data_IF_576045038549
#
_entry.id   IF_576045038549
#
_cell.length_a   1.000
_cell.length_b   1.000
_cell.length_c   1.000
_cell.angle_alpha   90.00
_cell.angle_beta   90.00
_cell.angle_gamma   90.00
#
_symmetry.space_group_name_H-M   'P 1'
#
loop_
_entity.id
_entity.type
_entity.pdbx_description
1 polymer ?
#
# COMPACT_ATOMS: atom_id res chain seq x y z
N UNK A 1 17.92 -13.16 4.05
CA UNK A 1 17.04 -12.08 4.30
C UNK A 1 17.41 -11.26 5.77
N UNK A 2 18.22 -12.07 6.22
CA UNK A 2 18.99 -11.27 7.74
C UNK A 2 19.21 -9.73 7.35
N UNK A 3 19.92 -9.61 6.47
CA UNK A 3 20.39 -8.65 5.90
C UNK A 3 20.49 -7.55 5.43
N UNK A 4 19.29 -7.45 5.26
CA UNK A 4 18.36 -6.70 4.26
C UNK A 4 17.43 -5.25 5.16
N UNK A 5 16.93 -6.37 6.81
CA UNK A 5 16.14 -5.59 7.60
C UNK A 5 16.53 -3.86 7.96
N UNK A 6 17.65 -3.53 7.85
CA UNK A 6 17.92 -2.07 8.33
C UNK A 6 17.84 -0.93 7.13
N UNK A 7 17.82 -1.86 5.98
CA UNK A 7 17.61 -1.11 4.69
C UNK A 7 16.16 -0.81 4.09
N UNK A 8 14.97 -1.82 4.63
CA UNK A 8 13.42 -1.38 4.94
C UNK A 8 13.15 -0.35 5.74
N UNK A 9 13.56 -0.43 6.94
CA UNK A 9 13.23 0.80 7.82
C UNK A 9 14.04 2.26 7.41
N UNK A 10 15.41 1.97 6.92
CA UNK A 10 15.61 3.12 6.66
C UNK A 10 14.64 3.50 5.15
N UNK A 11 14.18 2.42 4.32
CA UNK A 11 13.18 2.94 3.48
C UNK A 11 11.95 3.72 4.02
N UNK A 12 11.38 3.03 4.85
CA UNK A 12 10.04 3.78 5.43
C UNK A 12 10.06 5.15 6.18
N UNK A 13 11.19 4.92 6.90
CA UNK A 13 11.46 6.23 7.46
C UNK A 13 11.78 7.70 6.05
N UNK A 14 12.57 7.07 4.99
CA UNK A 14 12.65 8.34 3.79
C UNK A 14 10.99 8.51 2.98
N UNK A 15 10.21 6.94 3.45
CA UNK A 15 8.71 7.70 2.44
C UNK A 15 7.99 8.33 3.53
N UNK A 16 8.54 7.96 4.61
CA UNK A 16 7.34 9.24 5.86
C UNK A 16 8.00 10.78 6.02
N UNK A 17 9.39 10.79 5.59
CA UNK A 17 9.84 11.93 5.07
C UNK A 17 9.61 12.72 4.07
N UNK A 18 9.60 11.66 3.07
CA UNK A 18 9.12 12.70 1.61
C UNK A 18 8.00 12.78 1.13
N UNK A 19 7.13 12.05 2.05
CA UNK A 19 5.49 12.38 2.02
C UNK A 19 5.61 13.57 3.05
N UNK A 20 6.16 13.98 3.91
CA UNK A 20 5.96 15.43 4.79
C UNK A 20 6.65 16.53 4.02
N UNK A 21 7.38 16.29 3.03
CA UNK A 21 8.39 17.11 2.47
C UNK A 21 6.85 17.15 1.40
N UNK A 22 6.15 16.73 0.57
CA UNK A 22 5.39 16.75 -0.04
C UNK A 22 4.10 17.21 0.33
N UNK A 23 3.86 17.14 1.59
CA UNK A 23 2.55 17.94 2.29
C UNK A 23 2.94 19.70 2.84
N UNK A 24 4.40 19.75 2.70
CA UNK A 24 5.27 21.23 2.98
C UNK A 24 5.50 21.36 1.54
N UNK A 25 4.80 21.25 0.34
CA UNK A 25 4.44 21.83 -1.07
C UNK A 25 6.29 22.19 -1.33
N UNK A 26 7.17 21.11 -0.94
CA UNK A 26 8.10 20.97 -1.41
C UNK A 26 8.26 20.09 -2.64
N UNK A 27 8.54 20.15 -3.43
CA UNK A 27 8.86 19.41 -4.98
C UNK A 27 9.97 18.17 -4.85
N UNK A 28 10.75 17.90 -3.75
CA UNK A 28 11.71 17.46 -3.23
C UNK A 28 11.01 15.47 -2.92
N UNK A 29 9.95 16.07 -2.26
CA UNK A 29 9.12 15.16 -1.37
C UNK A 29 8.57 13.86 -2.33
N UNK A 30 8.03 14.52 -3.57
CA UNK A 30 7.79 13.34 -4.79
C UNK A 30 8.74 12.87 -5.31
N UNK A 31 10.18 13.25 -5.54
CA UNK A 31 11.20 12.35 -5.88
C UNK A 31 11.82 11.70 -5.21
N UNK A 32 11.78 11.54 -3.61
CA UNK A 32 11.80 11.15 -2.54
C UNK A 32 10.98 9.57 -2.52
N UNK A 33 10.17 9.51 -3.03
CA UNK A 33 8.53 9.04 -2.11
C UNK A 33 8.77 8.13 -3.73
N UNK A 34 9.05 8.27 -4.93
CA UNK A 34 9.33 7.64 -6.35
C UNK A 34 11.16 7.17 -6.05
N UNK A 35 11.87 7.71 -5.60
CA UNK A 35 12.81 6.79 -5.89
C UNK A 35 12.81 5.82 -4.23
N UNK A 36 12.14 5.91 -3.65
CA UNK A 36 12.39 4.66 -2.56
C UNK A 36 11.08 3.65 -3.23
N UNK A 37 10.17 4.05 -3.46
CA UNK A 37 9.61 2.95 -4.62
C UNK A 37 10.59 2.16 -5.44
N UNK A 38 11.17 2.74 -6.75
CA UNK A 38 12.12 1.97 -7.47
C UNK A 38 13.37 1.30 -6.54
N UNK A 39 13.96 1.63 -5.11
CA UNK A 39 14.55 0.74 -4.70
C UNK A 39 14.62 -0.28 -4.02
N UNK A 40 12.90 -0.10 -3.22
CA UNK A 40 11.70 -1.11 -3.48
C UNK A 40 11.26 -2.30 -4.06
N UNK A 41 11.12 -1.95 -5.45
CA UNK A 41 11.07 -2.44 -6.76
C UNK A 41 12.72 -3.34 -6.93
N UNK A 42 13.88 -2.34 -7.01
CA UNK A 42 15.02 -3.15 -7.05
C UNK A 42 15.28 -4.14 -6.21
N UNK A 43 14.88 -3.88 -4.92
CA UNK A 43 14.75 -4.80 -3.96
C UNK A 43 14.15 -6.69 -4.10
N UNK A 44 13.25 -6.32 -4.57
CA UNK A 44 12.71 -7.21 -4.83
C UNK A 44 12.93 -8.37 -6.51
N UNK A 45 13.69 -7.37 -6.96
CA UNK A 45 14.07 -7.66 -8.26
C UNK A 45 15.67 -9.12 -7.97
N UNK A 46 15.79 -7.89 -6.95
CA UNK A 46 17.51 -8.58 -6.66
C UNK A 46 16.58 -10.30 -5.83
N UNK A 47 15.62 -10.03 -4.89
CA UNK A 47 15.44 -11.22 -4.31
C UNK A 47 15.02 -12.45 -5.13
N UNK A 48 14.34 -12.01 -6.51
CA UNK A 48 13.93 -13.12 -7.68
C UNK A 48 15.12 -13.53 -8.11
N UNK A 49 16.00 -12.99 -8.59
CA UNK A 49 17.16 -13.08 -9.15
C UNK A 49 18.41 -14.12 -8.22
N UNK A 50 18.08 -13.52 -6.71
CA UNK A 50 18.53 -14.69 -6.03
C UNK A 50 18.13 -15.90 -5.91
N UNK A 51 16.41 -15.85 -5.47
CA UNK A 51 15.82 -17.10 -6.14
C UNK A 51 15.84 -18.19 -7.21
N UNK A 52 16.49 -17.52 -8.49
CA UNK A 52 16.90 -18.21 -9.78
C UNK A 52 18.03 -18.98 -9.38
N UNK A 53 19.22 -18.59 -9.02
CA UNK A 53 20.62 -18.71 -8.69
C UNK A 53 20.54 -19.83 -7.94
N UNK A 54 19.58 -19.93 -6.62
CA UNK A 54 20.08 -21.19 -5.61
C UNK A 54 19.62 -22.40 -6.11
N UNK A 55 19.42 -22.32 -7.09
CA UNK A 55 18.86 -23.84 -7.83
C UNK A 55 18.06 -24.82 -6.93
N UNK A 56 17.49 -24.70 -6.25
CA UNK A 56 16.45 -25.40 -5.62
C UNK A 56 15.24 -25.09 -6.26
N UNK A 57 14.82 -26.80 -5.93
CA UNK A 57 13.24 -26.87 -6.65
C UNK A 57 12.53 -25.20 -5.87
N UNK A 58 12.72 -24.25 -6.47
CA UNK A 58 11.99 -23.31 -5.69
C UNK A 58 10.26 -23.39 -6.34
N UNK A 59 9.40 -24.34 -5.99
CA UNK A 59 8.18 -23.59 -6.05
C UNK A 59 7.89 -22.53 -6.86
N UNK A 60 7.18 -22.67 -7.62
CA UNK A 60 6.84 -21.25 -8.77
C UNK A 60 5.86 -20.19 -7.48
N UNK A 61 5.21 -20.74 -6.63
CA UNK A 61 4.70 -19.80 -5.57
C UNK A 61 5.46 -18.82 -4.69
N UNK A 62 6.56 -18.91 -4.74
CA UNK A 62 8.01 -18.19 -4.11
C UNK A 62 8.20 -17.11 -4.88
N UNK A 63 8.13 -17.26 -6.12
CA UNK A 63 8.40 -16.05 -7.05
C UNK A 63 6.92 -15.41 -7.29
N UNK A 64 6.03 -15.44 -6.82
CA UNK A 64 4.79 -14.60 -7.35
C UNK A 64 4.77 -13.41 -6.04
N UNK A 65 4.95 -13.11 -4.82
CA UNK A 65 5.25 -12.58 -3.70
C UNK A 65 6.19 -11.31 -4.32
N UNK A 66 7.63 -11.84 -4.71
CA UNK A 66 8.37 -10.86 -4.98
C UNK A 66 7.88 -10.01 -6.41
N UNK A 67 7.45 -10.96 -7.39
CA UNK A 67 7.31 -10.54 -8.74
C UNK A 67 6.00 -9.69 -8.90
N UNK A 68 5.23 -9.99 -7.82
CA UNK A 68 3.85 -9.00 -7.91
C UNK A 68 4.38 -7.62 -6.67
N UNK A 69 5.27 -7.72 -6.12
CA UNK A 69 5.78 -6.65 -5.58
C UNK A 69 6.89 -5.76 -6.30
N UNK A 70 7.61 -6.63 -6.94
CA UNK A 70 8.64 -5.60 -8.05
C UNK A 70 7.69 -4.99 -8.78
N UNK A 71 6.86 -5.49 -9.86
CA UNK A 71 5.74 -4.67 -10.71
C UNK A 71 4.61 -3.74 -9.33
N UNK A 72 4.24 -3.60 -8.79
CA UNK A 72 3.49 -2.54 -7.88
C UNK A 72 4.33 -1.55 -7.93
N UNK A 73 5.38 -1.87 -7.25
CA UNK A 73 6.70 -0.74 -6.21
C UNK A 73 6.95 0.04 -7.65
N UNK A 74 7.55 -0.78 -8.95
CA UNK A 74 8.18 0.17 -9.93
C UNK A 74 6.62 0.95 -10.57
N UNK A 75 5.71 0.07 -10.93
CA UNK A 75 4.54 1.47 -11.55
C UNK A 75 4.19 2.20 -10.82
N UNK A 76 4.80 2.33 -9.33
CA UNK A 76 3.88 3.59 -8.78
C UNK A 76 5.38 4.44 -8.36
N UNK A 77 6.53 4.23 -8.66
CA UNK A 77 7.89 5.07 -8.69
C UNK A 77 7.46 5.70 -10.31
N UNK A 78 7.09 5.10 -11.66
CA UNK A 78 6.68 5.16 -12.68
C UNK A 78 5.42 6.29 -12.25
N UNK A 79 4.37 6.47 -12.35
CA UNK A 79 3.53 7.12 -11.94
C UNK A 79 4.26 8.67 -10.90
N UNK A 80 4.83 7.91 -10.02
CA UNK A 80 5.52 9.43 -9.57
C UNK A 80 6.33 10.51 -10.36
N UNK A 81 6.99 9.71 -11.22
CA UNK A 81 7.43 10.51 -12.19
C UNK A 81 7.01 10.98 -13.54
N UNK A 82 5.84 10.80 -13.18
CA UNK A 82 4.91 10.56 -14.23
C UNK A 82 5.17 10.13 -15.46
N UNK A 83 6.06 8.92 -15.70
CA UNK A 83 5.92 8.35 -16.79
C UNK A 83 4.68 7.49 -17.15
N UNK A 84 4.12 7.27 -17.87
CA UNK A 84 2.90 6.74 -18.33
C UNK A 84 2.95 6.72 -19.80
N UNK A 85 2.40 5.05 -19.69
CA UNK A 85 2.38 4.25 -20.79
C UNK A 85 0.95 3.29 -20.62
N UNK A 86 0.14 3.25 -21.87
CA UNK A 86 -1.03 3.06 -22.32
C UNK A 86 -1.49 1.38 -21.48
N UNK A 87 -0.46 0.39 -21.13
CA UNK A 87 -0.91 -0.46 -20.32
C UNK A 87 -0.51 -0.59 -18.72
N UNK A 88 -0.08 0.36 -18.42
CA UNK A 88 0.49 0.40 -17.31
C UNK A 88 -0.35 0.32 -16.04
N UNK A 89 -1.70 0.47 -16.08
CA UNK A 89 -2.92 0.35 -15.19
C UNK A 89 -3.33 -1.26 -14.86
N UNK A 90 -3.44 -1.79 -16.40
CA UNK A 90 -3.15 -3.06 -16.67
C UNK A 90 -2.14 -3.82 -15.75
N UNK A 91 -0.95 -3.82 -15.89
CA UNK A 91 -0.06 -4.30 -15.11
C UNK A 91 -0.18 -4.42 -13.58
N UNK A 92 -0.55 -3.12 -12.96
CA UNK A 92 -0.36 -2.69 -11.84
C UNK A 92 -2.15 -3.65 -11.37
N UNK A 93 -3.16 -3.45 -12.07
CA UNK A 93 -4.03 -4.08 -11.82
C UNK A 93 -4.26 -6.09 -11.73
N UNK A 94 -3.15 -6.18 -12.29
CA UNK A 94 -3.06 -8.04 -12.48
C UNK A 94 -2.30 -8.31 -11.21
N UNK A 95 -1.04 -7.74 -11.17
CA UNK A 95 -0.46 -7.80 -10.30
C UNK A 95 -0.71 -7.55 -9.14
N UNK A 96 -1.82 -6.61 -8.52
CA UNK A 96 -2.44 -6.36 -7.13
C UNK A 96 -3.55 -7.75 -7.22
N UNK A 97 -4.35 -7.88 -8.37
CA UNK A 97 -5.14 -9.31 -8.29
C UNK A 97 -4.43 -11.07 -8.01
N UNK A 98 -3.54 -10.88 -8.75
CA UNK A 98 -2.68 -11.97 -8.34
C UNK A 98 -1.85 -12.27 -6.95
N UNK A 99 -1.63 -11.02 -6.25
CA UNK A 99 -1.24 -10.55 -5.12
C UNK A 99 -2.38 -11.10 -4.36
N UNK A 100 -3.42 -10.55 -4.38
CA UNK A 100 -4.52 -10.88 -3.47
C UNK A 100 -4.60 -12.54 -3.56
N UNK A 101 -5.42 -13.07 -4.41
CA UNK A 101 -5.66 -14.82 -5.09
C UNK A 101 -4.50 -14.99 -3.64
N UNK A 102 -2.93 -14.87 -4.00
CA UNK A 102 -1.60 -14.96 -3.26
C UNK A 102 -2.11 -15.16 -1.55
N UNK A 103 -2.44 -14.14 -0.93
CA UNK A 103 -2.70 -14.03 0.29
C UNK A 103 -3.64 -14.88 0.29
N UNK A 104 -4.98 -15.47 -0.35
CA UNK A 104 -5.64 -15.50 -0.08
C UNK A 104 -5.65 -17.37 0.48
N UNK A 105 -4.93 -17.99 -0.56
CA UNK A 105 -4.20 -18.89 -0.52
C UNK A 105 -3.25 -18.85 0.55
N UNK A 106 -2.49 -17.90 1.22
CA UNK A 106 -1.26 -18.34 2.04
C UNK A 106 -2.31 -18.19 3.60
N UNK A 107 -3.53 -17.49 3.48
CA UNK A 107 -4.40 -17.12 4.73
C UNK A 107 -4.89 -19.01 5.19
N UNK A 108 -5.57 -19.59 3.99
CA UNK A 108 -6.27 -20.81 4.26
C UNK A 108 -5.45 -21.79 4.43
N UNK A 109 -3.84 -21.80 3.91
CA UNK A 109 -3.51 -22.69 4.19
C UNK A 109 -2.38 -22.69 5.86
N UNK A 110 -2.49 -21.22 5.76
CA UNK A 110 -2.41 -21.30 7.13
C UNK A 110 -2.82 -21.14 8.26
N UNK A 111 -4.13 -21.14 8.43
CA UNK A 111 -5.42 -21.18 8.71
C UNK A 111 -5.60 -22.42 9.13
N UNK A 112 -5.27 -23.68 8.04
CA UNK A 112 -5.41 -25.16 8.45
C UNK A 112 -4.76 -25.53 9.39
N UNK A 113 -3.46 -25.10 9.19
CA UNK A 113 -2.31 -25.33 10.06
C UNK A 113 -2.44 -25.11 11.61
N UNK A 114 -2.97 -23.65 11.95
CA UNK A 114 -2.75 -23.58 13.31
C UNK A 114 -4.26 -24.16 14.18
N UNK A 115 -5.56 -24.45 13.10
CA UNK A 115 -6.88 -24.38 13.50
C UNK A 115 -7.07 -25.90 14.72
N UNK A 116 -5.78 -26.87 14.24
CA UNK A 116 -5.27 -27.71 15.00
C UNK A 116 -4.67 -27.49 16.00
N UNK A 117 -3.74 -26.78 15.87
CA UNK A 117 -2.82 -26.38 17.30
C UNK A 117 -3.38 -25.19 18.42
N UNK A 118 -3.70 -24.31 17.43
CA UNK A 118 -4.15 -23.38 18.45
C UNK A 118 -5.03 -22.27 17.75
N UNK A 119 -6.41 -22.27 18.36
CA UNK A 119 -7.30 -21.57 18.09
C UNK A 119 -7.22 -20.26 18.14
N UNK A 120 -6.86 -19.44 18.65
CA UNK A 120 -6.06 -18.27 18.96
C UNK A 120 -5.44 -17.89 17.90
N UNK A 121 -4.08 -18.19 17.40
CA UNK A 121 -3.42 -18.06 16.13
C UNK A 121 -4.28 -18.27 15.08
N UNK A 122 -4.94 -19.78 14.67
CA UNK A 122 -5.85 -19.64 14.02
C UNK A 122 -6.66 -18.14 13.32
N UNK A 123 -7.70 -17.55 14.55
CA UNK A 123 -8.32 -16.34 14.50
C UNK A 123 -7.42 -15.05 13.87
N UNK A 124 -5.95 -14.81 14.27
CA UNK A 124 -5.39 -13.91 14.09
C UNK A 124 -4.84 -14.36 13.14
N UNK A 125 -4.59 -15.18 12.71
CA UNK A 125 -3.99 -15.40 10.80
C UNK A 125 -4.79 -14.91 9.77
N UNK A 126 -6.38 -15.19 10.30
CA UNK A 126 -7.48 -14.54 9.13
C UNK A 126 -7.60 -13.00 9.45
N UNK A 127 -7.59 -12.53 10.50
CA UNK A 127 -7.31 -11.16 10.65
C UNK A 127 -6.28 -10.53 9.93
N UNK A 128 -5.31 -11.22 10.25
CA UNK A 128 -3.87 -10.25 9.19
C UNK A 128 -3.90 -10.70 8.01
N UNK A 129 -4.55 -12.02 7.56
CA UNK A 129 -4.36 -11.81 5.91
C UNK A 129 -5.25 -10.96 5.33
N UNK A 130 -6.58 -11.05 5.65
CA UNK A 130 -7.60 -10.16 5.52
C UNK A 130 -7.27 -9.05 5.50
N UNK A 131 -6.56 -8.29 6.24
CA UNK A 131 -6.20 -6.99 6.08
C UNK A 131 -5.33 -6.38 5.57
N UNK A 132 -4.63 -7.46 5.05
CA UNK A 132 -3.57 -7.21 3.80
C UNK A 132 -4.18 -7.42 2.27
N UNK A 133 -5.42 -8.49 2.14
CA UNK A 133 -6.30 -8.50 0.65
C UNK A 133 -7.23 -7.14 1.08
N UNK A 134 -7.42 -6.87 2.20
CA UNK A 134 -8.44 -5.29 2.02
C UNK A 134 -7.83 -4.18 1.87
N UNK A 135 -6.53 -3.68 2.33
CA UNK A 135 -5.99 -2.91 1.30
C UNK A 135 -5.47 -2.91 0.03
N UNK A 136 -5.42 -4.40 -0.56
CA UNK A 136 -4.80 -4.63 -1.72
C UNK A 136 -5.82 -4.34 -2.50
N UNK A 137 -6.94 -4.70 -2.01
CA UNK A 137 -8.41 -4.53 -2.80
C UNK A 137 -8.82 -2.72 -2.85
N UNK A 138 -8.62 -2.46 -2.02
CA UNK A 138 -8.66 -1.15 -1.44
C UNK A 138 -8.03 -0.23 -3.07
N UNK A 139 -6.52 -0.52 -2.90
CA UNK A 139 -5.82 -0.20 -4.26
C UNK A 139 -6.27 -0.63 -5.52
N UNK A 140 -7.05 -2.09 -6.06
CA UNK A 140 -7.76 -1.98 -6.79
C UNK A 140 -8.84 -1.41 -7.16
N UNK A 141 -9.50 -1.03 -6.48
CA UNK A 141 -10.50 -0.54 -5.84
C UNK A 141 -10.39 1.35 -6.81
N UNK A 142 -9.19 1.86 -6.40
CA UNK A 142 -9.41 3.26 -6.58
C UNK A 142 -8.61 3.40 -8.27
N UNK A 143 -8.29 2.25 -8.68
CA UNK A 143 -8.01 2.07 -10.12
C UNK A 143 -9.34 2.18 -10.75
N UNK A 144 -10.17 1.49 -9.92
CA UNK A 144 -11.85 1.41 -10.59
C UNK A 144 -12.41 2.57 -10.57
N UNK A 145 -12.25 3.61 -9.98
CA UNK A 145 -12.65 4.96 -8.91
C UNK A 145 -14.10 4.93 -7.99
N UNK A 146 -13.88 3.28 -7.55
CA UNK A 146 -14.80 2.98 -6.73
C UNK A 146 -14.72 3.70 -5.72
N UNK A 147 -16.05 3.88 -5.15
CA UNK A 147 -16.10 4.68 -3.90
C UNK A 147 -15.87 3.18 -2.26
N UNK A 148 -15.87 1.80 -2.91
CA UNK A 148 -16.17 0.96 -1.98
C UNK A 148 -14.11 0.78 -1.82
N UNK A 149 -13.45 1.84 -2.08
CA UNK A 149 -12.21 1.83 -1.71
C UNK A 149 -11.75 2.45 -0.85
N UNK A 150 -12.53 3.50 -0.19
CA UNK A 150 -12.51 3.80 1.10
C UNK A 150 -12.70 3.01 2.07
N UNK A 151 -13.85 2.23 1.88
CA UNK A 151 -14.69 0.94 2.79
C UNK A 151 -13.51 0.23 3.01
N UNK A 152 -12.95 -0.78 1.58
CA UNK A 152 -11.87 -1.70 1.88
C UNK A 152 -10.63 -1.02 2.73
N UNK A 153 -10.24 -0.14 2.38
CA UNK A 153 -9.06 0.89 3.26
C UNK A 153 -9.16 0.96 4.47
N UNK A 154 -10.78 1.29 5.53
CA UNK A 154 -10.98 1.35 6.77
C UNK A 154 -10.91 -0.12 7.42
N UNK A 155 -11.82 -0.85 6.30
CA UNK A 155 -11.31 -2.19 6.93
C UNK A 155 -10.22 -2.55 7.45
N UNK A 156 -9.09 -2.63 6.13
CA UNK A 156 -7.81 -3.09 6.57
C UNK A 156 -7.31 -2.56 7.30
N UNK A 157 -7.32 -1.42 7.92
CA UNK A 157 -6.89 -0.66 9.77
C UNK A 157 -7.84 -1.16 10.44
N UNK A 158 -8.62 -1.50 10.64
CA UNK A 158 -9.19 -2.33 11.62
C UNK A 158 -8.68 -3.50 12.08
N UNK A 159 -9.01 -4.25 10.88
CA UNK A 159 -8.52 -5.57 11.47
C UNK A 159 -6.90 -5.62 11.41
N UNK A 160 -5.84 -4.66 10.81
CA UNK A 160 -4.46 -4.66 11.44
C UNK A 160 -4.47 -4.22 12.60
N UNK A 161 -5.26 -3.02 13.45
CA UNK A 161 -5.19 -2.30 14.78
C UNK A 161 -5.09 -3.68 15.36
N UNK A 162 -6.55 -4.15 15.84
CA UNK A 162 -7.02 -5.27 15.94
C UNK A 162 -6.25 -6.35 16.11
N UNK A 163 -5.45 -6.84 15.29
CA UNK A 163 -4.54 -7.96 15.33
C UNK A 163 -3.27 -7.67 16.12
N UNK A 164 -2.96 -6.42 15.98
CA UNK A 164 -1.44 -5.71 16.22
C UNK A 164 -2.22 -5.45 18.31
N UNK A 165 -3.32 -5.29 18.56
CA UNK A 165 -3.43 -5.22 20.08
C UNK A 165 -3.48 -6.80 20.26
N UNK A 166 -4.09 -7.70 20.02
CA UNK A 166 -4.56 -9.20 20.23
C UNK A 166 -3.49 -9.83 20.48
N UNK A 167 -2.35 -9.41 19.11
CA UNK A 167 -0.80 -9.88 19.45
C UNK A 167 0.06 -9.56 21.01
N UNK A 168 -0.35 -8.14 20.97
CA UNK A 168 0.56 -6.97 21.92
C UNK A 168 -0.24 -7.99 23.43
N UNK A 169 -1.50 -8.48 23.75
CA UNK A 169 -1.92 -8.77 24.51
C UNK A 169 -1.48 -10.15 25.42
N UNK A 170 -1.39 -11.16 24.05
CA UNK A 170 -1.01 -12.47 24.16
C UNK A 170 0.95 -12.24 23.82
N UNK A 171 1.52 -11.73 25.06
CA UNK A 171 2.78 -11.81 24.60
C UNK A 171 3.40 -13.11 24.22
N UNK A 172 3.24 -14.26 24.43
CA UNK A 172 3.42 -15.83 24.13
C UNK A 172 2.32 -16.56 24.16
N UNK A 173 2.57 -17.74 22.85
CA UNK A 173 1.64 -18.52 22.69
C UNK A 173 2.44 -19.76 22.85
N UNK A 174 2.33 -21.17 22.63
CA UNK A 174 2.71 -22.33 22.68
C UNK A 174 2.46 -23.16 21.81
N UNK A 175 2.96 -23.63 20.58
CA UNK A 175 3.12 -24.44 19.07
C UNK A 175 4.36 -24.78 19.41
N UNK A 176 3.94 -26.70 19.13
CA UNK A 176 4.73 -27.17 19.05
C UNK A 176 6.49 -27.45 20.19
N UNK A 177 6.33 -27.27 21.26
CA UNK A 177 6.59 -27.02 22.05
C UNK A 177 7.89 -25.67 22.18
N UNK A 178 7.52 -24.61 21.06
CA UNK A 178 8.17 -23.50 21.14
C UNK A 178 7.12 -21.86 21.38
N UNK A 179 7.71 -21.28 22.36
CA UNK A 179 7.36 -20.45 22.99
C UNK A 179 7.49 -19.33 22.30
N UNK A 180 6.58 -18.71 21.42
CA UNK A 180 7.58 -17.15 20.20
C UNK A 180 5.70 -16.80 20.26
N UNK A 181 6.33 -15.16 20.04
CA UNK A 181 4.96 -14.19 20.13
C UNK A 181 4.27 -14.17 18.66
N UNK A 182 2.85 -14.33 18.92
CA UNK A 182 1.84 -14.46 17.95
C UNK A 182 2.27 -13.82 16.46
N UNK A 183 2.84 -12.49 16.77
CA UNK A 183 3.18 -11.17 15.74
C UNK A 183 4.47 -12.38 15.10
N UNK A 184 5.37 -12.92 15.23
CA UNK A 184 5.89 -13.85 14.62
C UNK A 184 5.57 -14.85 13.83
N UNK A 185 4.49 -15.65 14.91
CA UNK A 185 4.15 -16.91 14.24
C UNK A 185 3.02 -16.41 13.09
N UNK A 186 2.53 -15.37 13.03
CA UNK A 186 1.39 -15.32 11.79
C UNK A 186 1.78 -14.21 11.16
N UNK A 187 2.28 -13.17 11.21
CA UNK A 187 3.00 -12.26 10.00
C UNK A 187 4.63 -12.97 9.36
N UNK A 188 5.10 -13.79 10.29
CA UNK A 188 6.16 -14.34 10.00
C UNK A 188 7.43 -13.54 9.53
N UNK A 189 8.39 -14.57 9.55
CA UNK A 189 10.13 -13.77 9.73
C UNK A 189 10.26 -13.04 8.01
N UNK A 190 9.53 -13.55 7.17
CA UNK A 190 9.94 -13.12 5.82
C UNK A 190 9.22 -12.40 5.40
N UNK A 191 10.29 -11.30 5.11
CA UNK A 191 9.90 -9.78 5.14
C UNK A 191 8.30 -8.90 4.44
N UNK A 192 7.97 -9.85 3.28
CA UNK A 192 6.88 -9.10 2.48
C UNK A 192 5.42 -9.26 3.14
N UNK A 193 5.05 -9.51 3.73
CA UNK A 193 3.78 -9.49 4.83
C UNK A 193 3.62 -8.36 5.53
N UNK A 194 5.09 -8.34 6.08
CA UNK A 194 5.49 -7.21 7.44
C UNK A 194 5.74 -5.88 6.16
N UNK A 195 6.08 -5.62 5.11
CA UNK A 195 6.13 -4.27 4.50
C UNK A 195 4.96 -4.35 4.02
N UNK A 196 4.29 -5.16 3.71
CA UNK A 196 2.31 -4.83 3.56
C UNK A 196 1.85 -4.37 4.54
N UNK A 197 1.98 -4.93 5.69
CA UNK A 197 1.71 -4.57 6.71
C UNK A 197 1.99 -3.03 7.39
N UNK A 198 2.78 -2.59 7.10
CA UNK A 198 3.78 -1.22 7.52
C UNK A 198 3.17 -0.62 6.18
N UNK A 199 2.98 -0.79 5.25
CA UNK A 199 2.20 -0.17 3.79
C UNK A 199 0.95 0.50 4.10
N UNK A 200 0.06 -0.90 4.55
CA UNK A 200 -1.19 -0.86 5.22
C UNK A 200 -1.41 0.39 6.08
N UNK A 201 -0.67 0.27 7.08
CA UNK A 201 -0.91 1.39 7.97
C UNK A 201 -0.33 2.42 7.96
N UNK A 202 0.53 2.75 7.08
CA UNK A 202 0.97 4.11 6.58
C UNK A 202 0.07 5.01 5.50
N UNK A 203 -0.06 4.20 4.77
CA UNK A 203 -1.18 4.80 3.48
C UNK A 203 -2.69 4.64 4.50
N UNK A 204 -3.51 3.76 5.75
CA UNK A 204 -4.49 3.80 5.77
C UNK A 204 -4.56 5.02 7.13
N UNK A 205 -3.10 5.53 7.93
CA UNK A 205 -3.10 6.07 8.74
C UNK A 205 -3.12 7.69 7.84
N UNK A 206 -2.20 8.13 6.85
CA UNK A 206 -2.33 9.11 6.02
C UNK A 206 -3.70 9.45 5.64
N UNK A 207 -4.46 8.62 4.76
CA UNK A 207 -5.76 8.73 4.07
C UNK A 207 -7.04 9.22 5.14
N UNK A 208 -6.74 8.45 6.19
CA UNK A 208 -7.52 8.65 7.84
C UNK A 208 -7.51 10.21 8.06
N UNK A 209 -6.34 10.86 8.32
CA UNK A 209 -6.06 11.99 9.00
C UNK A 209 -5.97 13.14 7.89
N UNK A 210 -5.52 12.65 6.32
CA UNK A 210 -6.36 13.67 6.08
C UNK A 210 -7.91 13.85 5.54
N UNK A 211 -8.43 12.93 5.57
CA UNK A 211 -9.79 12.76 5.52
C UNK A 211 -10.82 13.96 6.62
N UNK A 212 -10.32 13.52 7.86
CA UNK A 212 -10.14 14.39 9.35
C UNK A 212 -9.89 15.71 9.38
N UNK A 213 -9.11 16.51 7.97
CA UNK A 213 -8.39 17.63 8.20
C UNK A 213 -7.11 17.57 8.69
N UNK A 214 -6.91 16.76 9.43
CA UNK A 214 -5.60 17.09 10.37
C UNK A 214 -3.99 17.06 9.73
N UNK A 215 -4.03 16.22 8.13
CA UNK A 215 -2.62 16.15 7.43
C UNK A 215 -3.60 17.15 6.14
N UNK A 216 -2.33 17.60 5.40
CA UNK A 216 -2.95 18.00 4.03
C UNK A 216 -2.62 17.19 3.03
N UNK A 217 -3.02 17.16 1.86
CA UNK A 217 -2.94 16.25 0.83
C UNK A 217 -1.43 16.80 0.31
N UNK A 218 -0.73 15.32 0.15
CA UNK A 218 0.47 15.44 -0.52
C UNK A 218 0.31 16.19 -2.20
N UNK A 219 1.10 17.11 -1.80
CA UNK A 219 1.54 18.04 -3.04
C UNK A 219 1.91 16.95 -4.26
N UNK A 220 1.14 17.56 -5.70
CA UNK A 220 1.89 17.02 -7.00
C UNK A 220 2.16 17.41 -8.07
N UNK A 221 2.88 18.22 -8.61
CA UNK A 221 2.84 18.81 -9.95
C UNK A 221 1.79 18.57 -11.28
N UNK A 222 1.26 17.85 -10.77
CA UNK A 222 -0.26 17.03 -11.33
C UNK A 222 -1.16 18.18 -11.25
N UNK A 223 -1.03 18.95 -10.34
CA UNK A 223 -2.13 19.58 -9.53
C UNK A 223 -1.62 20.63 -9.44
N UNK A 224 -2.15 21.89 -9.65
CA UNK A 224 -1.69 23.03 -9.83
C UNK A 224 -1.94 23.99 -8.39
N UNK A 225 -1.06 24.61 -7.87
CA UNK A 225 -1.48 25.05 -6.31
C UNK A 225 -2.92 25.45 -5.79
N UNK A 226 -3.36 26.25 -6.89
CA UNK A 226 -4.69 26.88 -7.16
C UNK A 226 -5.75 25.81 -6.70
N UNK A 227 -5.54 24.29 -7.26
CA UNK A 227 -6.41 22.92 -6.69
C UNK A 227 -6.06 22.84 -4.85
N UNK A 228 -4.74 22.87 -4.20
CA UNK A 228 -4.65 22.99 -2.93
C UNK A 228 -5.09 23.86 -2.28
N UNK A 229 -5.26 24.90 -2.66
CA UNK A 229 -5.94 26.11 -2.13
C UNK A 229 -7.47 26.14 -2.03
N UNK A 230 -8.05 25.61 -3.36
CA UNK A 230 -9.22 25.48 -3.04
C UNK A 230 -10.14 24.41 -1.98
N UNK A 231 -8.92 23.20 -1.92
CA UNK A 231 -9.42 22.26 -1.06
C UNK A 231 -9.12 22.62 0.13
N UNK A 232 -8.16 23.62 0.70
CA UNK A 232 -8.15 24.04 2.43
C UNK A 232 -9.48 25.61 2.82
N UNK A 233 -9.58 25.68 1.09
CA UNK A 233 -10.66 26.76 1.47
C UNK A 233 -12.16 26.18 1.78
N UNK A 234 -12.52 24.76 1.23
CA UNK A 234 -13.40 23.93 1.16
C UNK A 234 -13.04 23.08 2.59
N UNK A 235 -12.07 22.73 3.45
CA UNK A 235 -11.99 21.93 4.74
C UNK A 235 -11.59 23.18 5.83
N UNK A 236 -11.95 25.05 5.56
CA UNK A 236 -11.87 25.61 6.64
C UNK A 236 -13.13 25.65 6.84
N UNK A 237 -14.27 25.34 6.31
CA UNK A 237 -15.28 26.17 5.91
C UNK A 237 -16.01 27.30 5.51
N UNK A 238 -14.92 27.46 4.63
CA UNK A 238 -14.80 28.87 3.90
C UNK A 238 -15.84 28.87 2.84
N UNK A 239 -15.20 28.17 2.06
CA UNK A 239 -16.75 27.63 0.95
C UNK A 239 -17.51 26.34 1.26
N UNK A 240 -18.80 27.05 0.94
CA UNK A 240 -20.20 25.72 0.88
C UNK A 240 -19.96 25.54 -0.60
N UNK A 241 -20.17 24.12 -0.87
CA UNK A 241 -21.11 23.57 -1.96
C UNK A 241 -22.11 24.11 -2.72
N UNK A 242 -22.10 24.18 -3.46
CA UNK A 242 -22.59 25.37 -4.82
C UNK A 242 -23.41 24.14 -5.80
N UNK A 243 -24.55 23.61 -6.02
CA UNK A 243 -25.02 22.43 -6.24
C UNK A 243 -24.56 20.74 -6.13
N UNK A 244 -24.42 20.93 -4.29
CA UNK A 244 -23.62 19.69 -4.03
C UNK A 244 -22.22 19.62 -4.85
N UNK A 245 -21.44 20.36 -5.13
CA UNK A 245 -20.13 19.78 -5.54
C UNK A 245 -19.17 21.48 -5.24
N UNK A 246 -18.28 21.43 -4.54
CA UNK A 246 -16.87 22.04 -4.36
C UNK A 246 -16.23 22.88 -5.15
N UNK A 247 -15.78 24.05 -5.46
CA UNK A 247 -14.70 24.25 -6.55
C UNK A 247 -13.57 23.76 -6.95
N UNK A 248 -13.04 22.86 -5.73
CA UNK A 248 -12.27 22.30 -6.24
C UNK A 248 -12.41 20.70 -7.18
N UNK A 249 -13.60 20.21 -7.32
CA UNK A 249 -13.98 18.93 -7.61
C UNK A 249 -14.45 19.47 -8.90
N UNK A 250 -15.03 20.74 -9.45
CA UNK A 250 -15.33 20.67 -10.56
C UNK A 250 -13.92 21.60 -11.60
N UNK A 251 -13.27 21.83 -10.63
CA UNK A 251 -11.40 22.04 -10.94
C UNK A 251 -10.99 20.98 -11.79
N UNK A 252 -11.15 19.70 -10.47
CA UNK A 252 -10.45 18.65 -10.73
C UNK A 252 -11.30 18.01 -12.15
N UNK A 253 -11.98 18.35 -12.86
CA UNK A 253 -13.13 17.33 -13.49
C UNK A 253 -12.68 18.40 -14.66
N UNK A 254 -12.46 19.88 -15.30
CA UNK A 254 -11.69 20.19 -15.76
C UNK A 254 -10.79 20.02 -16.14
N UNK A 255 -9.70 20.10 -15.57
CA UNK A 255 -8.09 19.92 -15.36
C UNK A 255 -8.09 18.72 -15.88
N UNK A 256 -8.21 17.45 -15.35
CA UNK A 256 -8.66 15.93 -16.08
C UNK A 256 -9.17 16.22 -17.70
N UNK A 257 -9.82 17.03 -18.26
CA UNK A 257 -10.51 17.24 -19.50
C UNK A 257 -9.68 18.13 -20.26
N UNK A 258 -9.10 19.09 -19.66
CA UNK A 258 -7.82 19.52 -20.19
C UNK A 258 -6.59 18.83 -20.75
N UNK A 259 -5.52 17.97 -19.50
CA UNK A 259 -5.28 16.83 -19.43
C UNK A 259 -5.75 15.26 -20.67
N UNK A 260 -6.67 15.25 -20.81
CA UNK A 260 -7.45 14.56 -22.27
C UNK A 260 -7.38 15.36 -23.15
N UNK A 261 -7.50 16.22 -23.31
CA UNK A 261 -7.87 16.86 -24.85
C UNK A 261 -6.08 17.42 -25.17
N UNK A 262 -5.32 17.34 -24.35
CA UNK A 262 -3.73 17.67 -24.92
C UNK A 262 -2.53 16.30 -25.27
N UNK A 263 -3.03 15.61 -24.27
CA UNK A 263 -2.81 14.51 -24.92
C UNK A 263 -3.21 13.44 -25.91
N UNK A 264 -4.08 14.06 -26.53
CA UNK A 264 -4.89 13.60 -27.81
C UNK A 264 -4.31 14.23 -29.35
N UNK A 265 -3.88 15.54 -28.68
CA UNK A 265 -3.15 16.50 -29.44
C UNK A 265 -1.28 16.29 -29.73
N UNK A 266 -0.92 15.18 -29.41
CA UNK A 266 0.22 15.21 -29.29
C UNK A 266 0.50 13.34 -30.36
N UNK A 267 -0.56 12.94 -30.53
CA UNK A 267 -1.10 11.47 -31.66
C UNK A 267 -1.03 11.95 -32.87
#
# INVERSE_FOLDING_TARGET
MKTYNPLYYLLFILLIMGTFASMAQNSYGLNIIGAVAFIFGLLFLIEIISLVRKKKETAISAFIEPGCLFIIFVVLGLRVFYVHFTYIEWFFGAAVSLLIIFYCMKMITRFRYYQTKNRLLSVLVIVFHLSIIFFLASLALVLLASSLAEVAGVAAIILLIGFVLAAWLKKKVLVDGTDLSPFKMVAGFKGHSIILAVLTLLFSLYFGLNRVGVLPPIYSDEYPKAYFELIDQSATGKEKPVNGKYKYQEFIEKYHQFLRDNSRMDQ
#
